data_IF_700505879023
#
_entry.id   IF_700505879023
#
_cell.length_a   1.000
_cell.length_b   1.000
_cell.length_c   1.000
_cell.angle_alpha   90.00
_cell.angle_beta   90.00
_cell.angle_gamma   90.00
#
_symmetry.space_group_name_H-M   'P 1'
#
loop_
_entity.id
_entity.type
_entity.pdbx_description
1 polymer ?
#
# COMPACT_ATOMS: atom_id res chain seq x y z
N UNK A 1 -2.91 -3.71 54.72
CA UNK A 1 -4.65 -3.92 55.35
C UNK A 1 -5.16 -2.32 54.95
N UNK A 2 -5.77 -2.36 53.69
CA UNK A 2 -6.53 -1.06 53.69
C UNK A 2 -7.46 -1.20 52.68
N UNK A 3 -8.43 -2.15 52.61
CA UNK A 3 -9.46 -1.99 51.40
C UNK A 3 -10.28 -1.26 50.77
N UNK A 4 -10.14 -0.49 50.03
CA UNK A 4 -11.12 0.78 49.39
C UNK A 4 -12.20 -0.20 48.72
N UNK A 5 -13.43 0.48 49.15
CA UNK A 5 -14.65 -0.26 48.20
C UNK A 5 -15.09 1.34 47.19
N UNK A 6 -15.18 0.99 45.94
CA UNK A 6 -15.92 1.85 45.25
C UNK A 6 -18.11 1.24 45.21
N UNK A 7 -18.30 2.68 45.56
CA UNK A 7 -19.94 2.47 45.32
C UNK A 7 -20.34 3.05 44.14
N UNK A 8 -21.61 2.07 43.88
CA UNK A 8 -22.62 1.90 42.67
C UNK A 8 -22.81 3.25 42.51
N UNK A 9 -23.05 4.09 41.49
CA UNK A 9 -24.31 4.71 41.42
C UNK A 9 -25.27 4.26 40.11
N UNK A 10 -26.46 4.50 40.35
CA UNK A 10 -27.31 3.95 39.73
C UNK A 10 -27.68 5.61 39.14
N UNK A 11 -28.41 5.57 37.90
CA UNK A 11 -28.94 6.71 37.29
C UNK A 11 -30.34 6.04 36.78
N UNK A 12 -31.41 6.21 37.80
CA UNK A 12 -32.82 5.65 36.64
C UNK A 12 -33.29 6.79 35.92
N UNK A 13 -33.52 6.38 34.59
CA UNK A 13 -34.20 7.20 33.70
C UNK A 13 -35.97 7.05 33.55
N UNK A 14 -36.39 7.86 33.56
CA UNK A 14 -38.28 7.99 33.50
C UNK A 14 -38.67 8.17 32.21
N UNK A 15 -39.54 7.07 32.27
CA UNK A 15 -40.35 7.02 30.93
C UNK A 15 -41.00 7.71 31.23
N UNK A 16 -41.85 8.89 30.12
CA UNK A 16 -42.74 9.29 29.78
C UNK A 16 -44.19 9.06 29.09
N UNK A 17 -45.12 8.26 29.15
CA UNK A 17 -45.93 7.67 28.08
C UNK A 17 -47.27 9.11 27.76
N UNK A 18 -46.88 9.54 26.71
CA UNK A 18 -48.21 10.68 25.97
C UNK A 18 -49.08 9.78 25.12
N UNK A 19 -50.35 9.62 25.24
CA UNK A 19 -51.03 9.00 24.47
C UNK A 19 -51.63 10.35 23.71
N UNK A 20 -51.73 10.21 22.37
CA UNK A 20 -52.40 11.34 21.43
C UNK A 20 -53.45 10.84 20.61
N UNK A 21 -54.25 11.47 20.89
CA UNK A 21 -55.36 10.98 19.47
C UNK A 21 -55.38 10.49 18.05
N UNK A 22 -56.03 9.59 17.68
CA UNK A 22 -56.24 9.15 15.67
C UNK A 22 -57.13 10.37 15.48
N UNK A 23 -57.12 11.27 14.55
CA UNK A 23 -58.09 11.92 13.86
C UNK A 23 -57.58 11.31 12.66
N UNK A 24 -58.48 10.81 11.94
CA UNK A 24 -58.60 10.79 10.27
C UNK A 24 -58.47 11.78 9.48
N UNK A 25 -57.84 11.96 8.43
CA UNK A 25 -57.75 12.82 7.17
C UNK A 25 -57.18 11.74 5.83
N UNK A 26 -57.77 11.41 4.93
CA UNK A 26 -57.49 10.89 3.69
C UNK A 26 -56.37 11.84 3.04
N UNK A 27 -55.26 11.69 2.78
CA UNK A 27 -54.46 12.51 1.86
C UNK A 27 -54.62 12.07 0.47
N UNK A 28 -54.22 12.20 -0.86
CA UNK A 28 -54.55 12.02 -1.77
C UNK A 28 -52.67 11.54 -2.26
N UNK A 29 -52.90 10.47 -2.77
CA UNK A 29 -51.59 9.53 -2.98
C UNK A 29 -51.39 10.05 -4.29
N UNK A 30 -50.38 10.88 -4.79
CA UNK A 30 -49.76 11.19 -5.68
C UNK A 30 -48.44 12.21 -5.08
N UNK A 31 -46.98 11.81 -5.32
CA UNK A 31 -46.15 12.47 -5.29
C UNK A 31 -44.68 11.65 -4.73
N UNK A 32 -44.36 10.49 -5.22
CA UNK A 32 -43.50 9.73 -4.88
C UNK A 32 -42.54 10.38 -6.28
N UNK A 33 -41.82 11.22 -6.14
CA UNK A 33 -40.96 12.23 -7.23
C UNK A 33 -39.75 10.82 -7.43
N UNK A 34 -39.24 9.86 -8.32
CA UNK A 34 -38.10 9.22 -8.16
C UNK A 34 -37.38 9.57 -8.18
N UNK A 35 -36.25 9.55 -7.26
CA UNK A 35 -35.13 10.27 -7.37
C UNK A 35 -34.37 10.01 -8.51
N UNK A 36 -33.36 10.61 -8.69
CA UNK A 36 -32.77 10.51 -10.21
C UNK A 36 -31.72 9.79 -9.66
N UNK A 37 -31.92 8.34 -10.75
CA UNK A 37 -30.81 7.78 -10.66
C UNK A 37 -29.64 8.18 -11.64
N UNK A 38 -28.72 8.67 -10.39
CA UNK A 38 -27.47 9.28 -10.70
C UNK A 38 -26.52 8.03 -11.59
N UNK A 39 -27.07 7.91 -12.93
CA UNK A 39 -25.78 7.15 -13.23
C UNK A 39 -24.66 7.49 -13.62
N UNK A 40 -24.00 7.11 -12.37
CA UNK A 40 -22.43 7.49 -12.05
C UNK A 40 -21.55 6.33 -13.45
N UNK A 41 -21.28 6.90 -14.72
CA UNK A 41 -21.06 6.99 -15.74
C UNK A 41 -19.65 6.31 -15.10
N UNK A 42 -18.70 5.70 -14.57
CA UNK A 42 -17.39 5.23 -14.87
C UNK A 42 -16.71 5.78 -16.16
N UNK A 43 -16.29 6.66 -16.43
CA UNK A 43 -15.16 7.03 -16.91
C UNK A 43 -14.13 6.28 -17.31
N UNK A 44 -13.95 5.13 -17.28
CA UNK A 44 -12.59 4.56 -17.17
C UNK A 44 -11.69 5.19 -18.14
N UNK A 45 -10.71 6.34 -17.39
CA UNK A 45 -9.97 6.98 -17.98
C UNK A 45 -8.78 6.04 -17.89
N UNK A 46 -8.07 5.61 -19.38
CA UNK A 46 -7.06 4.89 -19.64
C UNK A 46 -5.65 5.71 -18.90
N UNK A 47 -4.96 4.82 -18.21
CA UNK A 47 -3.72 5.32 -17.12
C UNK A 47 -3.43 6.38 -17.93
N UNK A 48 -2.64 7.13 -18.05
CA UNK A 48 -1.07 7.97 -18.21
C UNK A 48 -0.16 6.72 -18.97
N UNK A 49 -0.12 6.94 -20.12
CA UNK A 49 1.44 6.02 -20.27
C UNK A 49 2.48 6.58 -19.70
N UNK A 50 2.66 7.74 -19.52
CA UNK A 50 3.97 8.03 -19.04
C UNK A 50 3.74 8.50 -17.32
N UNK A 51 4.39 8.42 -16.36
CA UNK A 51 5.11 8.94 -15.65
C UNK A 51 5.04 10.34 -14.60
N UNK A 52 4.67 10.87 -13.78
CA UNK A 52 4.62 12.04 -13.61
C UNK A 52 5.77 13.05 -13.92
N UNK A 53 6.11 14.16 -14.27
CA UNK A 53 6.72 14.68 -14.24
C UNK A 53 7.66 14.97 -12.83
N UNK A 54 8.82 14.96 -12.49
CA UNK A 54 9.37 15.51 -11.38
C UNK A 54 10.49 16.55 -11.15
N UNK A 55 10.07 17.85 -10.34
CA UNK A 55 10.59 19.07 -10.21
C UNK A 55 11.48 18.75 -9.26
N UNK A 56 12.89 18.86 -9.64
CA UNK A 56 14.05 18.61 -9.25
C UNK A 56 14.22 19.56 -7.59
N UNK A 57 14.42 19.05 -6.69
CA UNK A 57 14.60 19.77 -5.45
C UNK A 57 16.15 20.80 -5.09
N UNK A 58 16.96 20.13 -6.23
CA UNK A 58 18.45 20.85 -6.43
C UNK A 58 18.35 21.45 -7.80
N UNK A 59 18.72 22.93 -7.67
CA UNK A 59 19.14 24.02 -8.39
C UNK A 59 19.65 23.60 -9.78
N UNK A 60 19.15 23.68 -11.38
CA UNK A 60 19.76 23.31 -12.69
C UNK A 60 20.25 21.75 -12.64
N UNK A 61 20.07 21.02 -11.47
CA UNK A 61 19.74 19.44 -11.91
C UNK A 61 19.00 18.97 -13.06
N UNK A 62 18.84 19.34 -14.17
CA UNK A 62 18.27 18.55 -15.45
C UNK A 62 17.90 16.98 -15.34
N UNK A 63 18.82 16.02 -14.80
CA UNK A 63 19.19 15.22 -14.49
C UNK A 63 18.33 13.98 -13.35
N UNK A 64 17.69 14.94 -12.23
CA UNK A 64 17.48 14.70 -10.86
C UNK A 64 15.98 14.27 -11.24
N UNK A 65 15.65 12.47 -11.10
CA UNK A 65 14.38 12.36 -11.19
C UNK A 65 13.46 12.31 -12.53
N UNK A 66 15.06 11.76 -13.58
CA UNK A 66 14.34 11.52 -15.32
C UNK A 66 14.08 9.80 -14.53
N UNK A 67 12.93 9.50 -15.26
CA UNK A 67 12.28 7.88 -15.53
C UNK A 67 13.38 7.20 -16.50
N UNK A 68 13.54 5.76 -15.99
CA UNK A 68 14.14 4.80 -17.24
C UNK A 68 13.73 3.66 -16.78
N UNK A 69 13.21 3.16 -18.37
CA UNK A 69 12.92 1.57 -18.48
C UNK A 69 13.40 0.89 -17.44
N UNK A 70 12.60 0.22 -16.45
CA UNK A 70 12.86 -0.72 -15.73
C UNK A 70 13.13 -2.36 -16.30
N UNK A 71 12.41 -2.55 -17.01
CA UNK A 71 12.12 -4.00 -17.74
C UNK A 71 11.38 -4.11 -19.70
N UNK A 72 13.03 -3.45 -20.35
CA UNK A 72 12.20 -3.63 -21.56
C UNK A 72 11.69 -4.64 -22.29
N UNK A 73 12.47 -5.75 -22.21
CA UNK A 73 11.96 -7.37 -22.16
C UNK A 73 9.96 -7.33 -22.72
N UNK A 74 9.77 -6.44 -21.31
CA UNK A 74 8.20 -6.54 -20.93
C UNK A 74 7.05 -5.29 -21.68
N UNK A 75 7.93 -4.69 -22.24
CA UNK A 75 7.27 -3.56 -23.09
C UNK A 75 5.56 -3.80 -24.14
N UNK A 76 4.90 -3.30 -23.74
CA UNK A 76 3.83 -3.12 -24.40
C UNK A 76 3.70 -2.20 -25.49
N UNK A 77 3.29 -2.88 -26.28
CA UNK A 77 3.09 -1.55 -27.40
C UNK A 77 4.70 -0.39 -27.20
N UNK A 78 5.48 -1.15 -27.28
CA UNK A 78 7.09 -0.46 -27.12
C UNK A 78 6.56 0.96 -26.47
N UNK A 79 5.94 0.62 -24.99
CA UNK A 79 6.13 1.44 -23.75
C UNK A 79 6.22 0.79 -22.53
N UNK A 80 7.46 1.46 -21.88
CA UNK A 80 7.88 1.07 -20.26
C UNK A 80 6.72 0.61 -19.41
N UNK A 81 6.64 -0.85 -18.97
CA UNK A 81 5.57 -1.27 -18.22
C UNK A 81 5.53 -0.82 -16.42
N UNK A 82 7.44 -0.57 -16.24
CA UNK A 82 7.75 -0.53 -14.94
C UNK A 82 8.79 0.79 -15.30
N UNK A 83 8.99 1.61 -15.10
CA UNK A 83 9.93 2.79 -14.91
C UNK A 83 10.55 3.28 -13.31
N UNK A 84 11.98 3.69 -13.17
CA UNK A 84 12.33 3.52 -12.36
C UNK A 84 12.78 4.71 -12.20
N UNK A 85 13.62 5.90 -11.28
CA UNK A 85 14.52 6.81 -11.47
C UNK A 85 15.01 7.23 -9.89
N UNK A 86 16.07 7.39 -9.72
CA UNK A 86 17.16 8.05 -8.55
C UNK A 86 16.85 9.53 -8.46
N UNK A 87 16.41 10.23 -7.27
CA UNK A 87 16.19 11.46 -7.34
C UNK A 87 16.86 12.34 -5.91
N UNK A 88 17.02 13.14 -6.03
CA UNK A 88 17.21 14.05 -4.78
C UNK A 88 16.12 14.24 -3.99
N UNK A 89 16.11 13.69 -2.65
CA UNK A 89 14.53 14.41 -1.73
C UNK A 89 15.60 14.94 -0.16
N UNK A 90 14.50 15.74 0.06
CA UNK A 90 14.57 16.09 1.72
C UNK A 90 14.70 15.28 2.71
N UNK A 91 15.72 15.11 3.36
CA UNK A 91 16.00 13.89 4.21
C UNK A 91 14.81 14.40 5.46
N UNK A 92 14.75 13.64 6.51
CA UNK A 92 13.99 13.72 8.18
C UNK A 92 14.99 14.49 8.81
N UNK A 93 16.37 14.55 8.63
CA UNK A 93 17.67 14.90 9.54
C UNK A 93 18.07 16.30 9.24
N UNK A 94 18.39 17.37 9.84
CA UNK A 94 19.43 18.08 9.61
C UNK A 94 20.36 18.38 8.69
N UNK A 95 21.37 17.06 8.99
CA UNK A 95 22.27 16.60 7.94
C UNK A 95 22.08 15.32 7.65
N UNK A 96 22.55 14.58 6.58
CA UNK A 96 22.03 15.78 5.67
C UNK A 96 21.11 16.45 5.20
N UNK A 97 21.33 17.76 4.71
CA UNK A 97 19.87 17.86 4.37
C UNK A 97 18.89 17.41 3.01
N UNK A 98 19.68 16.91 2.24
CA UNK A 98 19.34 16.16 0.96
C UNK A 98 19.92 14.72 0.77
N UNK A 99 18.94 14.00 0.52
CA UNK A 99 19.25 12.62 0.49
C UNK A 99 19.19 11.86 -1.20
N UNK A 100 19.28 10.89 -1.15
CA UNK A 100 19.19 10.24 -2.40
C UNK A 100 18.25 9.03 -2.31
N UNK A 101 16.76 9.71 -3.28
CA UNK A 101 15.84 8.99 -2.99
C UNK A 101 15.71 7.73 -4.39
N UNK A 102 14.80 7.15 -4.45
CA UNK A 102 14.09 5.71 -5.69
C UNK A 102 12.69 5.81 -5.29
N UNK A 103 12.76 5.90 -6.67
CA UNK A 103 11.41 5.46 -6.95
C UNK A 103 11.20 4.56 -8.55
N UNK A 104 10.21 4.02 -8.19
CA UNK A 104 9.82 3.03 -9.08
C UNK A 104 8.02 3.22 -9.71
N UNK A 105 7.93 3.93 -10.61
CA UNK A 105 6.44 3.37 -11.38
C UNK A 105 6.43 2.95 -11.78
N UNK A 106 4.60 2.07 -12.08
CA UNK A 106 3.71 0.55 -12.74
C UNK A 106 2.70 1.13 -13.26
N UNK A 107 2.70 0.72 -14.90
CA UNK A 107 1.49 0.65 -15.05
C UNK A 107 0.51 0.09 -15.10
N UNK A 108 -0.60 -0.08 -14.09
CA UNK A 108 -1.09 -1.06 -13.37
C UNK A 108 -1.58 -1.88 -14.23
N UNK A 109 -2.19 -1.01 -15.49
CA UNK A 109 -3.38 -1.58 -16.74
C UNK A 109 -2.61 -3.00 -16.65
N UNK A 110 -1.36 -2.86 -17.37
CA UNK A 110 -0.37 -4.00 -18.09
C UNK A 110 -0.21 -4.97 -17.00
N UNK A 111 -0.20 -4.79 -15.93
CA UNK A 111 0.43 -5.39 -14.50
C UNK A 111 -0.17 -6.42 -14.01
N UNK A 112 -0.09 -7.44 -13.29
CA UNK A 112 -0.59 -8.33 -12.14
C UNK A 112 0.46 -8.47 -10.73
N UNK A 113 -0.63 -8.28 -9.93
CA UNK A 113 0.28 -8.67 -8.50
C UNK A 113 -0.56 -9.70 -7.41
N UNK A 114 0.83 -10.09 -7.60
CA UNK A 114 0.66 -11.23 -6.03
C UNK A 114 1.38 -11.06 -4.20
N UNK A 115 0.52 -11.02 -3.62
CA UNK A 115 0.81 -10.71 -2.18
C UNK A 115 1.06 -12.33 -1.62
N UNK A 116 2.41 -12.15 -1.25
CA UNK A 116 3.22 -13.64 -0.60
C UNK A 116 3.64 -13.44 0.69
N UNK A 117 2.97 -14.16 1.21
CA UNK A 117 3.31 -13.75 2.81
C UNK A 117 5.01 -14.48 3.06
N UNK A 118 5.71 -14.27 3.72
CA UNK A 118 7.46 -14.93 4.13
C UNK A 118 7.34 -15.44 5.27
N UNK A 119 8.10 -16.59 5.98
CA UNK A 119 8.33 -17.75 6.82
C UNK A 119 7.32 -17.06 7.69
N UNK A 120 7.55 -15.94 8.33
CA UNK A 120 7.06 -15.37 9.19
C UNK A 120 6.44 -14.07 9.09
N UNK A 121 6.56 -13.13 8.35
CA UNK A 121 5.74 -12.16 7.90
C UNK A 121 4.50 -12.39 7.17
N UNK A 122 3.41 -11.90 6.87
CA UNK A 122 2.83 -10.60 8.06
C UNK A 122 2.73 -10.97 9.70
N UNK A 123 3.10 -11.74 10.07
CA UNK A 123 2.95 -12.27 11.17
C UNK A 123 2.50 -14.28 11.18
N UNK A 124 2.58 -14.58 12.73
CA UNK A 124 2.24 -16.30 12.46
C UNK A 124 0.94 -16.40 12.20
N UNK A 125 1.00 -16.88 10.99
CA UNK A 125 0.41 -18.25 10.48
C UNK A 125 0.40 -19.89 10.74
N UNK A 126 -0.25 -20.33 10.63
CA UNK A 126 -0.06 -21.81 11.07
C UNK A 126 0.52 -22.68 9.73
N UNK A 127 1.62 -23.85 9.94
CA UNK A 127 1.67 -24.35 9.02
C UNK A 127 1.09 -24.59 8.07
N UNK A 128 1.34 -25.03 6.73
CA UNK A 128 0.18 -25.53 5.60
C UNK A 128 -0.78 -24.86 5.02
N UNK A 129 -1.33 -23.41 5.79
CA UNK A 129 -1.84 -22.56 5.39
C UNK A 129 -1.23 -21.37 5.30
N UNK A 130 -0.06 -21.37 4.93
CA UNK A 130 0.56 -20.11 4.74
C UNK A 130 0.65 -20.12 3.14
N UNK A 131 1.23 -20.84 2.55
CA UNK A 131 1.37 -20.85 0.43
C UNK A 131 2.88 -20.48 0.51
N UNK A 132 3.32 -20.10 -0.36
CA UNK A 132 4.65 -20.00 -0.48
C UNK A 132 5.28 -18.90 -0.22
N UNK A 133 6.63 -19.20 0.33
CA UNK A 133 6.84 -18.04 1.04
C UNK A 133 8.14 -17.01 0.16
N UNK A 134 8.37 -17.53 -0.58
CA UNK A 134 8.91 -17.40 -2.36
C UNK A 134 8.33 -17.39 -3.65
N UNK A 135 8.48 -16.59 -4.69
CA UNK A 135 7.66 -17.29 -6.26
C UNK A 135 8.22 -18.55 -6.32
N UNK A 136 7.67 -19.43 -6.21
CA UNK A 136 7.78 -20.26 -6.91
C UNK A 136 8.61 -20.58 -8.26
N UNK A 137 9.49 -21.27 -9.13
CA UNK A 137 10.08 -21.80 -10.21
C UNK A 137 8.82 -20.98 -11.12
N UNK A 138 8.10 -22.36 -11.16
CA UNK A 138 6.40 -22.18 -12.29
C UNK A 138 5.72 -20.68 -12.70
N UNK A 139 6.29 -19.75 -11.23
CA UNK A 139 5.72 -18.30 -11.27
C UNK A 139 6.41 -17.47 -11.96
N UNK A 140 7.49 -17.58 -11.90
CA UNK A 140 8.66 -16.87 -12.58
C UNK A 140 8.83 -16.42 -14.29
N UNK A 141 8.17 -16.89 -14.87
CA UNK A 141 8.29 -16.72 -16.53
C UNK A 141 7.57 -14.87 -16.68
N UNK A 142 7.12 -14.56 -16.16
CA UNK A 142 5.80 -13.31 -16.38
C UNK A 142 6.40 -12.37 -14.95
N UNK A 143 7.09 -12.72 -14.18
CA UNK A 143 7.89 -12.03 -13.43
C UNK A 143 8.77 -10.92 -13.67
N UNK A 144 8.70 -9.60 -13.44
CA UNK A 144 8.37 -8.04 -13.68
C UNK A 144 10.13 -7.59 -12.52
N UNK A 145 9.29 -8.33 -11.16
CA UNK A 145 9.95 -7.27 -10.04
C UNK A 145 9.36 -7.56 -9.03
N UNK A 146 9.47 -7.57 -8.19
CA UNK A 146 8.86 -7.94 -6.39
C UNK A 146 9.58 -6.17 -5.57
N UNK A 147 8.89 -6.37 -5.01
CA UNK A 147 9.11 -5.13 -3.28
C UNK A 147 8.85 -5.56 -2.11
N UNK A 148 9.41 -5.49 -0.84
CA UNK A 148 8.64 -5.39 0.46
C UNK A 148 7.27 -4.85 0.55
N UNK A 149 6.76 -5.71 1.52
CA UNK A 149 5.03 -5.45 1.67
C UNK A 149 5.49 -4.21 3.33
N UNK A 150 4.09 -4.52 4.29
CA UNK A 150 4.00 -3.74 5.30
C UNK A 150 4.95 -4.40 6.77
N UNK A 151 4.69 -3.69 7.69
CA UNK A 151 5.05 -4.33 9.03
C UNK A 151 4.94 -5.91 9.46
N UNK A 152 5.48 -5.97 10.48
CA UNK A 152 5.66 -7.91 11.38
C UNK A 152 4.13 -7.66 11.64
N UNK A 153 3.31 -8.37 11.95
CA UNK A 153 2.13 -8.34 12.91
C UNK A 153 1.89 -9.06 14.20
N UNK A 154 1.84 -8.93 15.49
CA UNK A 154 1.19 -7.89 15.61
C UNK A 154 1.51 -6.41 15.13
N UNK A 155 0.91 -5.88 14.85
CA UNK A 155 1.98 -4.30 14.72
C UNK A 155 2.35 -3.68 16.32
N UNK A 156 3.44 -3.99 16.76
CA UNK A 156 3.90 -3.18 18.53
C UNK A 156 3.43 -1.64 17.77
N UNK A 157 2.60 -0.84 17.27
CA UNK A 157 2.35 0.17 17.13
C UNK A 157 0.85 0.25 17.11
N UNK A 158 0.00 0.81 18.34
CA UNK A 158 -1.51 1.05 18.39
C UNK A 158 -2.26 -0.39 18.61
N UNK A 159 -1.30 -0.89 18.55
CA UNK A 159 -2.36 -2.46 19.55
C UNK A 159 -3.15 -3.02 18.48
N UNK A 160 -3.15 -2.36 16.85
CA UNK A 160 -4.20 -2.47 15.88
C UNK A 160 -3.74 -3.84 14.72
N UNK A 161 -4.68 -4.90 14.58
CA UNK A 161 -4.30 -5.93 13.32
C UNK A 161 -4.14 -5.08 12.54
N UNK A 162 -3.44 -5.07 11.49
CA UNK A 162 -3.44 -5.14 10.23
C UNK A 162 -3.63 -6.06 8.93
N UNK A 163 -4.79 -5.56 8.06
CA UNK A 163 -5.26 -6.84 7.43
C UNK A 163 -4.34 -7.56 6.52
N UNK A 164 -4.36 -8.66 6.00
CA UNK A 164 -4.27 -9.68 4.94
C UNK A 164 -4.32 -10.33 4.42
N UNK A 165 -5.14 -10.09 2.98
CA UNK A 165 -5.90 -11.19 1.83
C UNK A 165 -5.36 -11.22 1.32
N UNK A 166 -4.90 -12.48 0.57
CA UNK A 166 -4.41 -13.08 -0.38
C UNK A 166 -4.92 -14.97 -0.67
N UNK A 167 -5.03 -14.78 -2.26
CA UNK A 167 -5.31 -16.45 -2.55
C UNK A 167 -6.91 -16.55 -1.75
N UNK A 168 -7.71 -15.85 -1.83
CA UNK A 168 -8.59 -15.60 -1.51
C UNK A 168 -9.64 -15.54 0.04
N UNK A 169 -8.26 -15.50 0.77
CA UNK A 169 -8.57 -16.26 2.45
C UNK A 169 -7.90 -14.43 3.04
N UNK A 170 -8.55 -14.33 3.94
CA UNK A 170 -8.36 -13.29 5.23
C UNK A 170 -7.52 -14.16 5.88
N UNK A 171 -6.04 -14.14 6.05
CA UNK A 171 -5.33 -14.15 7.03
C UNK A 171 -5.09 -13.39 8.14
N UNK A 172 -5.51 -11.93 8.55
CA UNK A 172 -5.82 -11.24 9.40
C UNK A 172 -6.57 -10.31 9.02
N UNK A 173 -7.31 -9.81 10.05
CA UNK A 173 -9.08 -9.49 10.01
C UNK A 173 -8.65 -7.62 9.58
N UNK A 174 -8.96 -6.83 8.62
CA UNK A 174 -8.80 -5.56 8.37
C UNK A 174 -9.37 -4.77 9.68
N UNK A 175 -8.80 -3.61 9.65
CA UNK A 175 -9.47 -2.42 10.46
C UNK A 175 -9.41 -1.08 9.82
N UNK A 176 -10.52 -0.95 10.48
CA UNK A 176 -11.06 0.34 9.59
C UNK A 176 -9.85 1.55 10.31
N UNK A 177 -9.82 2.75 8.58
CA UNK A 177 -8.86 3.60 8.44
C UNK A 177 -7.97 3.47 8.08
N UNK A 178 -7.38 1.67 8.32
CA UNK A 178 -5.95 2.04 7.96
C UNK A 178 -6.26 2.14 6.42
N UNK A 179 -4.44 2.36 6.48
CA UNK A 179 -3.93 2.38 4.64
C UNK A 179 -4.20 1.21 4.08
N UNK A 180 -4.42 0.89 2.98
CA UNK A 180 -4.54 -0.66 2.42
C UNK A 180 -4.00 -0.71 1.11
N UNK A 181 -3.24 -1.41 0.61
CA UNK A 181 -2.69 -1.52 -1.08
C UNK A 181 -3.89 -2.59 -1.31
N UNK A 182 -4.57 -2.59 -2.25
CA UNK A 182 -5.45 -3.27 -3.05
C UNK A 182 -5.09 -3.56 -4.54
N UNK A 183 -5.50 -4.60 -5.01
CA UNK A 183 -5.36 -5.02 -5.91
C UNK A 183 -6.84 -6.32 -6.82
N UNK A 184 -7.47 -5.66 -7.52
CA UNK A 184 -8.58 -6.00 -8.21
C UNK A 184 -8.64 -7.08 -9.50
N UNK A 185 -9.83 -7.60 -9.43
CA UNK A 185 -9.60 -8.80 -10.92
C UNK A 185 -9.57 -8.10 -12.08
N UNK A 186 -9.87 -7.03 -12.56
CA UNK A 186 -10.34 -5.98 -13.22
C UNK A 186 -9.06 -5.69 -13.86
N UNK A 187 -7.60 -5.93 -12.36
CA UNK A 187 -6.43 -5.34 -13.34
C UNK A 187 -5.80 -3.87 -12.30
N UNK A 188 -7.21 -3.26 -11.98
CA UNK A 188 -6.72 -2.09 -11.19
C UNK A 188 -6.12 -2.31 -10.02
N UNK A 189 -5.31 -1.12 -9.19
CA UNK A 189 -4.86 -1.47 -8.02
C UNK A 189 -5.09 0.14 -7.31
N UNK A 190 -5.35 0.10 -5.92
CA UNK A 190 -5.54 1.46 -5.26
C UNK A 190 -4.93 1.38 -3.90
N UNK A 191 -4.30 2.59 -3.18
CA UNK A 191 -4.00 2.69 -1.90
C UNK A 191 -4.77 3.38 -1.10
N UNK A 192 -5.94 2.72 -0.29
CA UNK A 192 -7.20 3.62 0.09
C UNK A 192 -7.22 3.24 1.94
N UNK A 193 -7.70 3.93 2.29
CA UNK A 193 -8.31 4.25 3.92
C UNK A 193 -9.37 2.98 3.60
N UNK A 194 -8.94 2.05 4.73
CA UNK A 194 -9.95 0.80 4.62
C UNK A 194 -11.52 1.52 4.85
N UNK A 195 -12.22 1.03 4.12
CA UNK A 195 -14.11 1.46 4.66
C UNK A 195 -14.04 1.09 6.17
N UNK A 196 -15.23 1.75 6.86
CA UNK A 196 -15.58 1.30 7.98
C UNK A 196 -16.52 0.49 7.96
N UNK A 197 -16.95 -0.86 8.52
CA UNK A 197 -17.33 -1.88 8.51
C UNK A 197 -17.26 -2.70 7.52
N UNK A 198 -16.02 -2.85 6.49
CA UNK A 198 -16.05 -3.63 5.04
C UNK A 198 -15.36 -4.68 5.49
N UNK A 199 -16.25 -5.58 4.55
CA UNK A 199 -15.99 -6.96 4.15
C UNK A 199 -14.14 -6.94 3.08
N UNK A 200 -14.06 -7.81 2.91
CA UNK A 200 -13.36 -7.55 1.63
C UNK A 200 -14.10 -8.05 0.60
N UNK A 201 -14.28 -7.10 -0.45
CA UNK A 201 -15.02 -7.65 -1.51
C UNK A 201 -14.61 -8.62 -2.80
N UNK A 202 -15.94 -9.27 -3.05
CA UNK A 202 -15.27 -10.27 -4.09
C UNK A 202 -14.58 -10.13 -4.83
N UNK A 203 -14.27 -8.71 -5.48
CA UNK A 203 -13.24 -8.38 -6.83
C UNK A 203 -11.73 -8.51 -6.11
N UNK A 204 -11.82 -8.03 -4.97
CA UNK A 204 -10.18 -7.97 -4.82
C UNK A 204 -9.93 -9.38 -4.77
N UNK A 205 -8.18 -8.98 -5.61
CA UNK A 205 -7.16 -10.42 -5.41
C UNK A 205 -6.32 -10.35 -4.25
N UNK A 206 -6.12 -9.65 -4.09
CA UNK A 206 -4.88 -9.21 -2.83
C UNK A 206 -5.54 -7.86 -1.88
N UNK A 207 -5.04 -7.75 -0.46
CA UNK A 207 -5.09 -6.79 0.16
C UNK A 207 -4.48 -6.52 1.19
N UNK A 208 -3.28 -5.52 1.62
CA UNK A 208 -2.53 -5.36 2.61
C UNK A 208 -2.45 -4.34 3.24
N UNK A 209 -2.71 -3.75 4.40
CA UNK A 209 -2.96 -2.97 5.36
C UNK A 209 -1.58 -2.62 6.13
N UNK A 210 -1.50 -1.33 6.10
CA UNK A 210 -0.47 -0.89 7.18
C UNK A 210 -1.09 -0.01 7.72
N UNK A 211 -0.37 1.17 8.44
CA UNK A 211 -0.55 1.95 9.39
C UNK A 211 -1.78 2.91 8.51
N UNK A 212 -2.38 4.31 9.09
CA UNK A 212 -2.91 4.99 7.97
C UNK A 212 -2.52 5.61 7.13
N UNK A 213 -3.25 6.23 6.12
CA UNK A 213 -2.84 7.17 4.85
C UNK A 213 -1.39 7.84 5.37
N UNK A 214 -0.42 8.38 4.75
CA UNK A 214 0.29 9.58 4.44
C UNK A 214 -0.04 10.40 3.78
N UNK A 215 -0.97 10.22 2.30
CA UNK A 215 -0.78 10.96 1.61
C UNK A 215 -2.63 10.74 1.31
N UNK A 216 -3.24 12.00 1.06
CA UNK A 216 -4.23 12.01 0.95
C UNK A 216 -4.96 13.33 0.35
N UNK A 217 -5.17 12.94 -1.10
CA UNK A 217 -5.73 14.16 -2.29
C UNK A 217 -4.72 14.79 -2.33
N UNK A 218 -3.64 14.59 -2.52
CA UNK A 218 -2.04 14.91 -3.57
C UNK A 218 -1.74 15.57 -1.58
N UNK A 219 -2.18 15.62 -0.52
CA UNK A 219 -1.61 16.55 0.47
C UNK A 219 -0.76 15.46 1.76
N UNK A 220 -0.06 16.15 2.61
CA UNK A 220 0.42 15.52 3.26
C UNK A 220 -0.74 15.17 4.75
N UNK A 221 -1.18 13.92 5.18
CA UNK A 221 -1.88 13.85 5.98
C UNK A 221 -1.84 12.80 7.65
N UNK A 222 -1.97 13.02 8.56
CA UNK A 222 -2.27 12.52 9.53
C UNK A 222 -0.54 12.22 10.34
N UNK A 223 0.10 13.17 9.79
CA UNK A 223 1.45 13.02 10.78
C UNK A 223 1.70 13.59 12.11
N UNK A 224 0.29 13.87 12.60
CA UNK A 224 0.50 14.44 14.12
C UNK A 224 0.37 13.72 15.18
N UNK A 225 0.96 11.89 14.88
CA UNK A 225 0.91 10.77 15.29
C UNK A 225 2.07 10.88 16.01
N UNK A 226 3.19 10.67 17.30
CA UNK A 226 4.01 9.91 17.65
C UNK A 226 5.04 9.38 16.62
N UNK A 227 6.14 9.53 16.72
CA UNK A 227 6.74 8.55 15.62
C UNK A 227 6.61 7.06 16.05
N UNK A 228 6.77 6.64 17.51
CA UNK A 228 6.31 5.13 17.81
C UNK A 228 5.04 4.75 17.11
N UNK A 229 4.05 5.35 16.85
CA UNK A 229 3.23 4.78 15.32
C UNK A 229 3.71 4.63 14.26
N UNK A 230 4.18 5.54 13.44
CA UNK A 230 5.43 4.95 12.28
C UNK A 230 6.67 4.46 12.33
N UNK A 231 6.50 3.42 13.80
CA UNK A 231 7.49 2.10 13.68
C UNK A 231 8.65 2.58 13.95
N UNK A 232 9.66 1.77 15.00
CA UNK A 232 10.71 2.12 15.26
C UNK A 232 11.80 1.47 14.22
N UNK A 233 12.84 2.05 14.07
CA UNK A 233 14.49 1.13 13.64
C UNK A 233 14.53 0.01 14.08
N UNK A 234 15.50 -0.75 14.32
CA UNK A 234 16.16 -1.61 14.88
C UNK A 234 17.13 -1.01 15.79
N UNK A 235 17.44 0.36 15.52
CA UNK A 235 18.25 1.42 16.30
C UNK A 235 17.57 2.34 16.83
N UNK A 236 16.25 2.15 17.31
CA UNK A 236 15.59 3.22 17.90
C UNK A 236 15.46 4.41 17.42
N UNK A 237 16.24 4.84 16.04
CA UNK A 237 16.20 5.71 15.28
C UNK A 237 14.94 6.07 14.62
N UNK A 238 14.38 7.89 14.64
CA UNK A 238 13.13 7.92 14.06
C UNK A 238 13.53 8.23 12.99
N UNK A 239 14.68 8.46 12.45
CA UNK A 239 14.54 8.92 11.36
C UNK A 239 16.09 7.95 10.46
N UNK A 240 15.82 7.15 9.42
CA UNK A 240 16.32 5.78 8.67
C UNK A 240 15.50 5.45 7.41
N UNK A 241 16.06 4.02 6.80
CA UNK A 241 15.45 3.83 5.81
C UNK A 241 14.00 3.32 5.97
N UNK A 242 12.95 4.34 5.40
CA UNK A 242 11.73 3.82 5.04
C UNK A 242 11.38 3.66 3.33
N UNK A 243 10.16 2.85 3.26
CA UNK A 243 9.39 2.47 1.66
C UNK A 243 8.03 3.04 1.84
N UNK A 244 7.62 3.24 0.91
CA UNK A 244 6.01 3.39 0.76
C UNK A 244 5.55 3.13 -0.63
N UNK A 245 4.07 2.51 -0.50
CA UNK A 245 3.76 2.75 -2.17
C UNK A 245 2.42 3.67 -2.01
N UNK A 246 2.74 4.46 -3.18
CA UNK A 246 1.43 5.44 -3.26
C UNK A 246 0.50 5.09 -5.14
N UNK A 247 -0.17 5.71 -5.14
CA UNK A 247 -1.30 5.87 -6.40
C UNK A 247 -1.02 6.94 -6.93
N UNK A 248 -0.64 7.08 -8.39
CA UNK A 248 -1.16 8.72 -9.02
C UNK A 248 -2.40 8.49 -9.23
N UNK A 249 -3.14 10.07 -9.63
CA UNK A 249 -4.31 10.76 -9.94
C UNK A 249 -5.15 9.49 -11.26
N UNK A 250 -4.42 8.66 -11.56
CA UNK A 250 -4.31 7.48 -12.81
C UNK A 250 -4.68 5.98 -12.41
N UNK A 251 -4.63 6.00 -11.24
CA UNK A 251 -4.55 4.85 -10.64
C UNK A 251 -2.88 3.80 -11.22
N UNK A 252 -2.02 4.37 -11.40
CA UNK A 252 -0.77 3.89 -11.40
C UNK A 252 -0.19 3.96 -9.69
N UNK A 253 0.76 2.89 -9.69
CA UNK A 253 1.29 2.43 -8.40
C UNK A 253 2.56 3.10 -8.25
N UNK A 254 3.30 3.96 -7.68
CA UNK A 254 4.43 4.50 -7.21
C UNK A 254 5.00 3.35 -6.08
N UNK A 255 6.28 3.07 -6.18
CA UNK A 255 6.81 2.72 -5.19
C UNK A 255 7.85 3.77 -4.83
N UNK A 256 8.11 3.70 -3.46
CA UNK A 256 9.34 4.76 -2.93
C UNK A 256 10.36 4.36 -1.55
N UNK A 257 11.65 4.74 -1.70
CA UNK A 257 12.78 4.26 -0.54
C UNK A 257 13.48 5.02 -0.77
N UNK A 258 14.03 5.53 1.05
CA UNK A 258 14.97 6.54 0.63
C UNK A 258 15.63 6.05 2.47
N UNK A 259 16.92 6.12 2.69
CA UNK A 259 17.60 6.58 4.14
C UNK A 259 17.06 7.70 4.30
N UNK A 260 17.72 8.00 5.73
CA UNK A 260 17.20 8.94 6.56
C UNK A 260 15.82 9.66 6.11
N UNK A 261 14.97 8.99 6.34
CA UNK A 261 13.53 9.90 5.93
C UNK A 261 12.99 9.47 7.63
N UNK A 262 11.66 10.66 7.90
CA UNK A 262 11.04 10.70 8.37
C UNK A 262 9.84 10.35 7.90
N UNK A 263 8.63 10.31 9.18
CA UNK A 263 7.14 10.26 8.23
C UNK A 263 6.70 11.10 6.88
N UNK A 264 7.24 12.65 7.69
CA UNK A 264 7.09 13.48 6.73
C UNK A 264 7.92 13.55 5.47
N UNK A 265 9.43 13.31 5.66
CA UNK A 265 9.40 13.76 4.22
C UNK A 265 9.87 12.59 3.40
N UNK A 266 9.43 11.36 3.71
CA UNK A 266 8.42 9.99 3.05
C UNK A 266 7.15 10.72 2.33
N UNK A 267 6.22 11.35 2.97
CA UNK A 267 5.39 11.74 2.50
C UNK A 267 5.26 12.42 1.63
N UNK A 268 6.02 13.99 2.23
CA UNK A 268 6.38 14.91 1.06
C UNK A 268 7.32 14.68 -0.31
N UNK A 269 8.11 13.31 -0.29
CA UNK A 269 8.48 12.59 -1.50
C UNK A 269 7.19 12.30 -2.12
N UNK A 270 6.57 11.59 -1.62
CA UNK A 270 5.30 10.61 -2.22
C UNK A 270 4.14 11.86 -3.00
N UNK A 271 3.76 13.05 -2.46
CA UNK A 271 3.60 14.14 -3.06
C UNK A 271 4.41 14.61 -3.96
N UNK A 272 5.30 14.93 -4.56
CA UNK A 272 6.21 15.65 -4.99
C UNK A 272 6.30 14.19 -6.13
N UNK A 273 5.82 12.78 -6.17
CA UNK A 273 6.14 11.76 -7.38
C UNK A 273 4.51 11.75 -7.62
N UNK A 274 3.68 12.71 -7.12
CA UNK A 274 2.30 12.66 -8.20
C UNK A 274 1.29 12.17 -7.34
N UNK A 275 1.94 11.43 -6.19
CA UNK A 275 0.97 10.37 -5.41
C UNK A 275 -0.26 10.95 -4.92
N UNK A 276 -1.63 10.70 -5.19
CA UNK A 276 -2.31 11.02 -4.71
C UNK A 276 -3.17 10.17 -3.06
N UNK A 277 -2.89 9.24 -2.80
CA UNK A 277 -2.71 8.66 -1.87
C UNK A 277 -1.36 8.05 -1.75
N UNK A 278 -0.94 7.41 -0.43
CA UNK A 278 0.55 7.22 0.14
C UNK A 278 0.40 6.17 1.26
N UNK A 279 0.96 5.20 1.13
CA UNK A 279 1.23 4.60 2.60
C UNK A 279 2.06 3.85 3.17
N UNK A 280 2.96 4.11 3.97
CA UNK A 280 3.77 3.45 4.33
C UNK A 280 4.29 1.97 4.32
N UNK A 281 5.51 1.35 4.00
CA UNK A 281 5.73 -0.21 4.35
C UNK A 281 6.94 -0.49 4.88
N UNK A 282 7.07 -1.02 5.18
CA UNK A 282 8.12 -1.79 6.14
C UNK A 282 9.17 -0.85 6.07
N UNK A 283 10.17 0.04 6.88
CA UNK A 283 10.84 0.90 7.56
C UNK A 283 12.23 0.31 7.96
N UNK A 284 11.98 -1.20 8.11
CA UNK A 284 13.34 -1.76 8.67
C UNK A 284 14.18 -2.02 7.98
N UNK A 285 15.47 -1.83 7.93
CA UNK A 285 16.30 -1.29 6.74
C UNK A 285 16.70 -2.36 6.18
N UNK A 286 16.32 -3.83 6.83
CA UNK A 286 16.73 -5.38 6.24
C UNK A 286 15.39 -5.32 5.16
N UNK A 287 14.77 -4.50 4.69
CA UNK A 287 13.32 -4.88 4.29
C UNK A 287 13.40 -4.12 2.96
N UNK A 288 13.62 -2.68 2.79
CA UNK A 288 13.13 -1.88 1.86
C UNK A 288 14.32 -2.16 0.52
N UNK A 289 13.09 -2.76 -0.24
CA UNK A 289 13.67 -3.52 -1.75
C UNK A 289 12.79 -3.63 -2.71
N UNK A 290 13.12 -2.94 -3.83
CA UNK A 290 12.67 -2.97 -5.60
C UNK A 290 14.08 -3.45 -6.61
N UNK A 291 13.20 -4.77 -7.06
CA UNK A 291 14.26 -5.37 -7.76
C UNK A 291 13.19 -6.16 -8.71
N UNK A 292 13.59 -5.73 -9.87
CA UNK A 292 13.21 -6.28 -11.17
C UNK A 292 14.29 -7.14 -11.92
N UNK A 293 13.92 -7.49 -13.05
CA UNK A 293 14.44 -8.50 -14.32
C UNK A 293 14.09 -8.06 -15.42
N UNK A 294 15.77 -8.19 -16.13
CA UNK A 294 16.13 -8.15 -17.36
C UNK A 294 15.47 -9.11 -18.21
N UNK A 295 14.71 -10.10 -17.67
CA UNK A 295 14.29 -10.79 -18.71
C UNK A 295 13.42 -12.28 -18.33
N UNK A 296 12.62 -13.08 -18.80
CA UNK A 296 11.54 -14.14 -18.32
C UNK A 296 12.49 -14.79 -17.11
N UNK A 297 11.86 -16.00 -16.57
CA UNK A 297 11.80 -16.78 -15.85
C UNK A 297 12.40 -15.93 -14.42
N UNK A 298 12.91 -14.74 -14.37
CA UNK A 298 13.47 -13.86 -13.30
C UNK A 298 15.37 -14.28 -13.25
N UNK A 299 15.43 -13.82 -14.54
CA UNK A 299 16.56 -13.79 -15.21
C UNK A 299 17.66 -12.31 -15.40
N UNK A 300 18.70 -11.71 -14.87
CA UNK A 300 19.22 -10.86 -14.62
C UNK A 300 18.50 -9.72 -14.03
N UNK A 301 18.39 -10.33 -12.95
CA UNK A 301 18.07 -8.94 -11.49
C UNK A 301 18.68 -7.85 -11.00
N UNK A 302 18.25 -6.59 -11.12
CA UNK A 302 18.87 -5.89 -10.51
C UNK A 302 17.95 -5.14 -9.81
N UNK A 303 18.37 -4.13 -8.60
CA UNK A 303 17.98 -3.73 -7.35
C UNK A 303 17.99 -2.56 -7.95
N UNK A 304 16.73 -1.58 -7.84
CA UNK A 304 16.34 -0.63 -8.25
C UNK A 304 16.66 0.65 -6.64
N UNK A 305 16.72 0.10 -6.05
CA UNK A 305 17.10 0.85 -4.37
C UNK A 305 18.20 0.11 -4.33
N UNK A 306 19.18 1.19 -3.50
CA UNK A 306 20.50 0.86 -3.43
C UNK A 306 20.82 0.81 -2.10
N UNK A 307 20.01 -0.74 -1.30
CA UNK A 307 19.80 -0.57 0.09
C UNK A 307 21.22 -1.84 0.18
N UNK A 308 22.41 -0.75 1.18
CA UNK A 308 23.40 -2.39 0.99
C UNK A 308 22.96 -3.63 2.11
N UNK A 309 21.61 -3.62 3.21
CA UNK A 309 21.42 -4.49 4.12
C UNK A 309 20.32 -5.97 2.40
N UNK A 310 20.53 -5.28 1.45
CA UNK A 310 19.69 -6.07 0.93
C UNK A 310 19.98 -6.95 -0.72
N UNK A 311 19.49 -7.54 -0.92
CA UNK A 311 20.34 -8.41 -2.48
C UNK A 311 19.21 -9.13 -3.16
N UNK A 312 19.78 -9.30 -4.68
CA UNK A 312 18.65 -8.66 -5.57
C UNK A 312 18.09 -9.97 -5.84
N UNK A 313 17.87 -11.32 -5.50
CA UNK A 313 17.19 -12.55 -5.28
C UNK A 313 16.21 -13.16 -4.06
N UNK A 314 16.50 -12.09 -2.93
CA UNK A 314 15.55 -12.50 -1.63
C UNK A 314 14.81 -12.74 -1.94
N UNK A 315 13.73 -12.24 -2.38
CA UNK A 315 12.15 -13.37 -2.26
C UNK A 315 12.25 -14.55 -3.33
N UNK A 316 13.39 -14.93 -4.05
CA UNK A 316 13.25 -16.21 -4.74
C UNK A 316 14.22 -17.01 -4.21
N UNK A 317 14.57 -17.20 -3.07
CA UNK A 317 15.29 -18.21 -1.84
C UNK A 317 14.24 -18.45 -1.21
N UNK A 318 14.72 -19.48 -0.81
CA UNK A 318 13.97 -20.45 0.33
C UNK A 318 14.22 -19.65 2.31
N UNK A 319 13.67 -19.60 3.16
CA UNK A 319 13.74 -18.62 4.35
C UNK A 319 13.75 -17.55 4.43
N UNK A 320 12.93 -16.72 3.19
CA UNK A 320 12.45 -15.07 3.25
C UNK A 320 11.32 -14.89 4.32
N UNK A 321 11.63 -14.32 5.04
CA UNK A 321 10.85 -14.19 6.49
C UNK A 321 9.81 -13.14 6.16
N UNK A 322 9.72 -12.23 5.53
CA UNK A 322 8.66 -11.06 5.04
C UNK A 322 8.29 -11.56 4.32
N UNK A 323 6.57 -10.78 4.19
CA UNK A 323 5.71 -10.73 3.25
C UNK A 323 6.16 -9.40 2.09
N UNK A 324 5.91 -10.02 0.98
CA UNK A 324 6.34 -8.91 -0.21
C UNK A 324 5.01 -9.37 -1.08
N UNK A 325 4.97 -8.16 -2.15
CA UNK A 325 4.37 -8.00 -3.80
C UNK A 325 5.36 -8.13 -4.62
N UNK A 326 5.07 -9.28 -5.47
CA UNK A 326 5.43 -9.89 -6.68
C UNK A 326 4.87 -9.20 -7.60
N UNK A 327 5.28 -8.44 -9.03
CA UNK A 327 5.03 -7.68 -9.73
C UNK A 327 5.04 -8.77 -11.10
N UNK A 328 4.03 -8.87 -11.67
CA UNK A 328 3.93 -9.85 -13.25
C UNK A 328 3.41 -9.19 -14.32
N UNK A 329 4.06 -9.20 -15.41
CA UNK A 329 2.92 -9.21 -16.79
C UNK A 329 1.94 -9.64 -16.70
N UNK A 330 1.01 -8.55 -16.93
CA UNK A 330 -0.32 -9.15 -17.11
C UNK A 330 -0.62 -9.84 -18.01
N UNK A 331 -0.75 -11.33 -18.47
CA UNK A 331 -1.73 -12.22 -19.34
C UNK A 331 -3.03 -12.13 -18.86
N UNK A 332 -3.78 -11.50 -19.98
CA UNK A 332 -5.07 -11.61 -19.76
C UNK A 332 -5.95 -13.35 -19.46
N UNK A 333 -5.02 -14.18 -19.38
CA UNK A 333 -5.04 -15.63 -19.70
C UNK A 333 -4.80 -16.43 -18.12
N UNK A 334 -4.66 -15.37 -17.34
CA UNK A 334 -3.80 -15.93 -15.76
C UNK A 334 -3.91 -14.67 -15.16
N UNK A 335 -5.08 -15.11 -14.29
CA UNK A 335 -5.25 -14.23 -12.71
C UNK A 335 -3.66 -14.40 -12.28
N UNK A 336 -3.24 -13.34 -11.54
CA UNK A 336 -1.68 -13.59 -10.83
C UNK A 336 -1.81 -15.11 -9.59
N UNK A 337 -0.49 -15.98 -10.32
CA UNK A 337 -0.53 -17.37 -9.87
C UNK A 337 -1.11 -17.19 -8.01
N UNK A 338 -2.37 -18.37 -7.63
CA UNK A 338 -2.45 -18.73 -6.94
C UNK A 338 -2.05 -19.60 -6.76
N UNK A 339 -0.85 -19.72 -5.57
CA UNK A 339 0.15 -20.43 -5.31
C UNK A 339 -0.78 -21.70 -4.08
#
# INVERSE_FOLDING_TARGET
MLRIRYARNFVVALLLTALGLILGGMLPAHLFAEAPTTTTTTTTTVPPENPPVITSVVANDVTDGQWADATPWADVKQRPVIEYTSLSARSGVASPAYIQAYAVWMRVHDLSFGLYPGSTGPGRIPSGQRGPETVPATGRLNLLGYFNSGFYEPPLVGGQLAGFYTNKKTFFPFTNGLATLVTYVDGSADVIAWPYGARVPSNVVTARQNLTLMVANHHVVNLGKNFYYWGLTLTVAPNGWRSGIGVDSRGNLIYAAANYQSPASLAALFVRLGAVRAMELDINQAWPLYTTFSGPNAVGGVMRIANPHQYVDRFLRAGTTKDFVAVYRRNKATVPPPW
#
